data_IF_190682219343
#
_entry.id   IF_190682219343
#
_cell.length_a   1.000
_cell.length_b   1.000
_cell.length_c   1.000
_cell.angle_alpha   90.00
_cell.angle_beta   90.00
_cell.angle_gamma   90.00
#
_symmetry.space_group_name_H-M   'P 1'
#
loop_
_entity.id
_entity.type
_entity.pdbx_description
1 polymer ?
#
# COMPACT_ATOMS: atom_id res chain seq x y z
N UNK A 1 16.54 29.47 45.40
CA UNK A 1 17.28 29.11 44.09
C UNK A 1 17.09 29.67 43.31
N UNK A 2 18.06 30.72 42.16
CA UNK A 2 17.71 30.92 40.59
C UNK A 2 18.34 29.47 39.64
N UNK A 3 17.50 29.49 39.04
CA UNK A 3 17.89 28.39 37.92
C UNK A 3 19.26 28.56 37.03
N UNK A 4 20.32 27.82 37.17
CA UNK A 4 21.26 27.64 36.63
C UNK A 4 20.81 28.29 34.82
N UNK A 5 21.76 29.33 35.10
CA UNK A 5 22.10 30.19 33.75
C UNK A 5 22.59 29.51 32.60
N UNK A 6 21.50 28.46 31.80
CA UNK A 6 22.01 27.18 30.87
C UNK A 6 21.98 28.12 29.56
N UNK A 7 23.30 27.80 28.47
CA UNK A 7 23.38 28.35 27.20
C UNK A 7 22.57 27.66 26.23
N UNK A 8 21.15 27.89 26.62
CA UNK A 8 19.94 27.40 25.85
C UNK A 8 19.65 27.67 24.37
N UNK A 9 19.86 28.82 24.38
CA UNK A 9 20.24 29.72 22.76
C UNK A 9 20.88 28.87 21.93
N UNK A 10 22.20 28.58 22.28
CA UNK A 10 23.62 28.06 21.47
C UNK A 10 23.18 26.79 21.37
N UNK A 11 22.78 25.94 21.84
CA UNK A 11 22.03 24.46 22.28
C UNK A 11 21.21 24.30 20.70
N UNK A 12 19.95 25.43 21.01
CA UNK A 12 18.83 25.78 20.25
C UNK A 12 19.49 25.64 18.67
N UNK A 13 20.36 26.60 18.48
CA UNK A 13 20.98 26.86 17.19
C UNK A 13 21.66 25.24 16.20
N UNK A 14 22.51 24.90 17.10
CA UNK A 14 23.32 23.25 16.81
C UNK A 14 21.69 22.41 16.85
N UNK A 15 20.95 22.21 17.63
CA UNK A 15 20.14 21.13 17.32
C UNK A 15 19.19 21.25 15.79
N UNK A 16 19.22 22.42 15.50
CA UNK A 16 18.28 22.92 14.14
C UNK A 16 18.79 22.10 13.18
N UNK A 17 20.07 21.72 13.05
CA UNK A 17 20.63 21.02 11.77
C UNK A 17 20.05 19.23 12.28
N UNK A 18 20.22 18.94 12.85
CA UNK A 18 19.91 17.44 12.73
C UNK A 18 18.19 17.19 12.80
N UNK A 19 17.82 18.41 13.82
CA UNK A 19 16.12 18.12 13.22
C UNK A 19 14.82 18.19 12.52
N UNK A 20 16.37 19.56 11.05
CA UNK A 20 15.67 19.58 9.99
C UNK A 20 16.08 18.50 9.07
N UNK A 21 17.67 17.95 8.83
CA UNK A 21 17.72 16.50 8.75
C UNK A 21 16.97 15.43 8.92
N UNK A 22 15.81 15.43 10.37
CA UNK A 22 15.07 14.30 10.53
C UNK A 22 13.66 14.52 9.78
N UNK A 23 13.48 15.60 9.34
CA UNK A 23 12.35 16.27 8.89
C UNK A 23 12.42 15.95 7.33
N UNK A 24 13.67 16.36 6.83
CA UNK A 24 13.85 15.60 5.48
C UNK A 24 13.72 14.44 5.21
N UNK A 25 14.46 13.73 5.74
CA UNK A 25 14.25 11.76 5.41
C UNK A 25 13.16 11.63 5.49
N UNK A 26 12.47 11.89 6.80
CA UNK A 26 10.76 11.62 7.19
C UNK A 26 10.01 12.35 5.94
N UNK A 27 10.34 13.10 5.45
CA UNK A 27 9.50 13.88 4.33
C UNK A 27 9.56 12.99 2.75
N UNK A 28 10.51 12.88 2.91
CA UNK A 28 11.59 11.71 1.54
C UNK A 28 11.15 10.32 1.66
N UNK A 29 10.81 9.69 2.85
CA UNK A 29 10.42 8.32 3.25
C UNK A 29 8.73 8.54 2.27
N UNK A 30 8.10 9.01 3.03
CA UNK A 30 6.77 10.00 2.57
C UNK A 30 6.75 9.70 1.20
N UNK A 31 6.98 10.75 0.24
CA UNK A 31 6.86 10.66 -0.86
C UNK A 31 7.38 9.07 -1.23
N UNK A 32 8.22 8.52 -1.36
CA UNK A 32 8.92 7.29 -1.76
C UNK A 32 7.54 6.79 -1.91
N UNK A 33 6.86 6.47 -0.38
CA UNK A 33 5.81 5.40 0.19
C UNK A 33 4.90 5.25 -0.98
N UNK A 34 4.37 7.03 -1.10
CA UNK A 34 3.06 7.26 -1.99
C UNK A 34 2.90 7.46 -3.15
N UNK A 35 4.23 7.48 -3.80
CA UNK A 35 5.08 7.35 -5.44
C UNK A 35 4.64 5.44 -5.43
N UNK A 36 5.19 4.71 -4.35
CA UNK A 36 4.88 3.35 -4.50
C UNK A 36 3.95 2.66 -4.80
N UNK A 37 2.99 2.67 -3.14
CA UNK A 37 1.64 2.95 -3.44
C UNK A 37 0.36 3.14 -4.70
N UNK A 38 0.92 4.52 -5.03
CA UNK A 38 0.25 4.96 -6.40
C UNK A 38 0.98 4.40 -7.54
N UNK A 39 2.25 3.43 -7.69
CA UNK A 39 2.46 2.45 -8.79
C UNK A 39 1.53 1.09 -9.02
N UNK A 40 1.95 0.71 -7.25
CA UNK A 40 1.43 -0.65 -7.11
C UNK A 40 -0.25 -0.57 -7.54
N UNK A 41 -1.24 0.48 -7.57
CA UNK A 41 -2.33 0.26 -7.30
C UNK A 41 -2.67 0.56 -8.92
N UNK A 42 -1.71 1.01 -10.10
CA UNK A 42 -1.86 0.82 -11.47
C UNK A 42 -0.93 -0.38 -11.87
N UNK A 43 -0.27 -0.96 -11.62
CA UNK A 43 0.38 -1.99 -11.69
C UNK A 43 -0.23 -3.55 -11.70
N UNK A 44 -1.28 -3.31 -10.98
CA UNK A 44 -2.30 -4.60 -9.87
C UNK A 44 -2.84 -5.34 -11.01
N UNK A 45 -2.73 -6.45 -11.16
CA UNK A 45 -4.21 -7.24 -12.23
C UNK A 45 -5.24 -7.05 -11.70
N UNK A 46 -5.94 -6.31 -10.41
CA UNK A 46 -6.79 -7.28 -9.64
C UNK A 46 -6.48 -8.56 -9.08
N UNK A 47 -7.75 -8.56 -8.16
CA UNK A 47 -7.66 -10.28 -7.23
C UNK A 47 -8.04 -11.28 -8.35
N UNK A 48 -7.46 -11.68 -8.53
CA UNK A 48 -7.89 -13.40 -9.20
C UNK A 48 -8.52 -14.32 -8.41
N UNK A 49 -9.91 -13.62 -8.60
CA UNK A 49 -11.38 -14.52 -8.40
C UNK A 49 -10.70 -15.76 -8.14
N UNK A 50 -11.62 -16.38 -6.50
CA UNK A 50 -11.34 -17.88 -6.37
C UNK A 50 -12.61 -18.70 -7.24
N UNK A 51 -11.88 -19.63 -7.37
CA UNK A 51 -12.49 -21.00 -8.53
C UNK A 51 -13.86 -21.23 -7.87
N UNK A 52 -13.80 -21.19 -6.52
CA UNK A 52 -14.85 -21.71 -5.48
C UNK A 52 -14.54 -20.71 -4.09
N UNK A 53 -15.81 -20.21 -3.66
CA UNK A 53 -15.94 -19.19 -2.42
C UNK A 53 -16.77 -19.66 -1.78
N UNK A 54 -16.67 -19.61 -0.39
CA UNK A 54 -17.04 -20.49 0.69
C UNK A 54 -18.32 -19.33 1.29
N UNK A 55 -19.89 -19.27 1.53
CA UNK A 55 -20.11 -18.63 2.43
C UNK A 55 -20.04 -19.13 3.94
N UNK A 56 -19.51 -17.92 3.92
CA UNK A 56 -19.18 -18.22 6.08
C UNK A 56 -20.64 -17.72 6.88
N UNK A 57 -21.93 -18.13 6.19
CA UNK A 57 -23.07 -18.20 7.42
C UNK A 57 -23.86 -19.26 7.03
N UNK A 58 -23.32 -20.13 5.62
CA UNK A 58 -24.08 -21.08 5.49
C UNK A 58 -22.70 -22.06 5.47
N UNK A 59 -21.70 -22.24 4.84
CA UNK A 59 -20.43 -23.31 4.61
C UNK A 59 -20.92 -23.67 3.14
N UNK A 60 -21.44 -23.65 2.39
CA UNK A 60 -21.67 -23.88 1.32
C UNK A 60 -21.13 -23.20 0.06
N UNK A 61 -20.35 -23.44 -1.34
CA UNK A 61 -19.76 -23.50 -2.14
C UNK A 61 -20.45 -22.42 -2.66
N UNK A 62 -20.25 -21.37 -3.00
CA UNK A 62 -20.65 -20.45 -4.15
C UNK A 62 -19.99 -20.36 -5.77
N UNK A 63 -19.94 -20.38 -6.42
CA UNK A 63 -19.50 -20.80 -7.64
C UNK A 63 -19.25 -19.40 -8.15
N UNK A 64 -18.57 -18.97 -8.66
CA UNK A 64 -18.38 -17.66 -8.89
C UNK A 64 -18.55 -17.81 -10.87
N UNK A 65 -19.35 -17.17 -11.31
CA UNK A 65 -19.61 -17.34 -13.10
C UNK A 65 -18.87 -16.75 -13.34
N UNK A 66 -17.72 -16.67 -13.50
CA UNK A 66 -16.62 -16.12 -14.30
C UNK A 66 -16.01 -16.47 -15.37
N UNK A 67 -16.11 -18.00 -15.94
CA UNK A 67 -15.69 -18.21 -16.95
C UNK A 67 -16.40 -18.91 -18.11
N UNK A 68 -17.72 -18.08 -18.94
CA UNK A 68 -17.53 -18.46 -20.23
C UNK A 68 -17.29 -16.94 -20.85
N UNK A 69 -15.61 -17.64 -21.60
CA UNK A 69 -15.78 -17.29 -22.73
C UNK A 69 -14.80 -18.19 -23.19
N UNK A 70 -14.63 -18.38 -24.46
CA UNK A 70 -13.93 -19.37 -25.34
C UNK A 70 -13.70 -20.73 -25.26
N UNK A 71 -14.48 -21.54 -25.52
CA UNK A 71 -14.08 -22.59 -26.19
C UNK A 71 -15.16 -23.53 -26.95
N UNK A 72 -15.93 -23.28 -27.61
CA UNK A 72 -16.36 -24.25 -28.17
C UNK A 72 -16.13 -24.01 -29.90
N UNK A 73 -14.70 -23.78 -30.61
CA UNK A 73 -15.26 -23.97 -32.10
C UNK A 73 -15.19 -24.95 -32.79
N UNK A 74 -16.26 -25.63 -33.09
CA UNK A 74 -16.38 -26.89 -33.76
C UNK A 74 -17.02 -26.52 -35.15
N UNK A 75 -16.00 -26.43 -35.92
CA UNK A 75 -15.76 -26.91 -37.38
C UNK A 75 -16.19 -28.42 -37.92
N UNK A 76 -17.08 -28.90 -37.64
CA UNK A 76 -17.66 -29.90 -38.61
C UNK A 76 -19.09 -31.03 -38.08
N UNK A 77 -20.19 -31.03 -38.67
CA UNK A 77 -20.70 -32.23 -38.39
C UNK A 77 -22.28 -32.16 -38.86
N UNK A 78 -22.71 -32.18 -40.24
CA UNK A 78 -23.09 -32.66 -41.06
C UNK A 78 -23.90 -31.98 -41.82
#
# INVERSE_FOLDING_TARGET
MSAPDTNTKTQEKQHRAPLNGMKIAVGFALLLLIVWVGWEILASDGPEGAQEQIDGRTGEVEQVEGTTSEEVADPAGD
#
